data_IF_453285215892
#
_entry.id   IF_453285215892
#
_cell.length_a   1.000
_cell.length_b   1.000
_cell.length_c   1.000
_cell.angle_alpha   90.00
_cell.angle_beta   90.00
_cell.angle_gamma   90.00
#
_symmetry.space_group_name_H-M   'P 1'
#
loop_
_entity.id
_entity.type
_entity.pdbx_description
1 polymer ?
#
# COMPACT_ATOMS: atom_id res chain seq x y z
N UNK A 1 9.50 -49.72 -19.74
CA UNK A 1 9.02 -48.20 -18.99
C UNK A 1 9.13 -48.20 -17.84
N UNK A 2 10.38 -47.73 -16.78
CA UNK A 2 9.86 -47.69 -15.39
C UNK A 2 9.47 -47.03 -14.76
N UNK A 3 8.71 -47.41 -13.86
CA UNK A 3 7.36 -47.60 -13.36
C UNK A 3 8.03 -46.32 -11.72
N UNK A 4 9.12 -46.45 -11.74
CA UNK A 4 9.64 -45.80 -10.33
C UNK A 4 9.94 -43.99 -10.69
N UNK A 5 9.86 -44.15 -12.01
CA UNK A 5 10.18 -43.05 -12.50
C UNK A 5 9.06 -41.51 -12.75
N UNK A 6 7.75 -42.36 -12.63
CA UNK A 6 6.64 -41.99 -12.71
C UNK A 6 5.81 -41.02 -11.65
N UNK A 7 6.44 -42.00 -10.57
CA UNK A 7 6.45 -41.69 -9.48
C UNK A 7 6.92 -39.96 -8.79
N UNK A 8 5.83 -38.99 -8.54
CA UNK A 8 6.86 -37.86 -8.76
C UNK A 8 7.06 -36.77 -9.98
N UNK A 9 6.47 -37.08 -10.92
CA UNK A 9 6.59 -36.10 -12.09
C UNK A 9 4.83 -35.55 -11.97
N UNK A 10 5.52 -34.14 -12.48
CA UNK A 10 3.95 -33.35 -12.72
C UNK A 10 3.39 -33.44 -14.16
N UNK A 11 2.51 -33.55 -13.98
CA UNK A 11 1.66 -33.50 -15.30
C UNK A 11 0.85 -32.36 -15.31
N UNK A 12 -0.09 -32.27 -16.42
CA UNK A 12 -0.97 -30.84 -16.70
C UNK A 12 -1.86 -31.33 -17.47
N UNK A 13 -3.38 -31.08 -16.96
CA UNK A 13 -4.15 -31.69 -17.65
C UNK A 13 -5.52 -30.51 -17.51
N UNK A 14 -6.02 -29.88 -18.45
CA UNK A 14 -7.21 -29.20 -18.30
C UNK A 14 -6.67 -28.04 -17.48
N UNK A 15 -5.42 -27.32 -17.86
CA UNK A 15 -4.85 -26.06 -17.54
C UNK A 15 -4.35 -26.49 -15.87
N UNK A 16 -4.44 -27.65 -15.43
CA UNK A 16 -4.32 -27.71 -14.25
C UNK A 16 -2.87 -28.76 -14.32
N UNK A 17 -2.09 -28.09 -12.95
CA UNK A 17 -0.85 -29.22 -12.64
C UNK A 17 -1.24 -30.48 -11.62
N UNK A 18 -0.15 -31.48 -11.78
CA UNK A 18 -0.87 -32.62 -10.75
C UNK A 18 0.32 -33.50 -10.33
N UNK A 19 0.79 -33.29 -9.29
CA UNK A 19 2.08 -34.77 -8.93
C UNK A 19 1.44 -35.90 -9.12
N UNK A 20 1.91 -36.88 -9.48
CA UNK A 20 1.61 -38.40 -9.98
C UNK A 20 2.25 -39.07 -8.48
N UNK A 21 1.60 -39.31 -7.89
CA UNK A 21 1.36 -39.96 -6.47
C UNK A 21 1.52 -41.37 -6.81
N UNK A 22 1.08 -42.41 -7.06
CA UNK A 22 0.97 -43.41 -7.05
C UNK A 22 0.38 -43.78 -8.59
N UNK A 23 0.90 -45.26 -9.31
CA UNK A 23 0.27 -45.97 -10.34
C UNK A 23 -0.29 -47.08 -10.41
N UNK A 24 -1.36 -47.38 -10.91
CA UNK A 24 -1.63 -48.24 -10.75
C UNK A 24 -2.26 -49.22 -11.98
N UNK A 25 -2.49 -50.66 -12.07
CA UNK A 25 -2.64 -51.49 -13.34
C UNK A 25 -4.23 -51.87 -12.93
N UNK A 26 -5.00 -51.93 -14.10
CA UNK A 26 -6.09 -52.62 -14.40
C UNK A 26 -6.19 -52.95 -15.59
N UNK A 27 -6.58 -54.29 -15.78
CA UNK A 27 -6.41 -55.08 -17.03
C UNK A 27 -5.07 -54.12 -17.97
N UNK A 28 -5.95 -53.53 -19.06
CA UNK A 28 -5.35 -53.00 -20.05
C UNK A 28 -4.66 -50.86 -20.06
N UNK A 29 -5.09 -51.12 -18.66
CA UNK A 29 -4.94 -49.50 -17.91
C UNK A 29 -4.06 -48.77 -17.67
N UNK A 30 -3.65 -47.86 -17.63
CA UNK A 30 -2.56 -47.58 -16.41
C UNK A 30 -3.40 -46.69 -15.73
N UNK A 31 -3.37 -46.64 -14.39
CA UNK A 31 -4.51 -45.50 -13.96
C UNK A 31 -3.23 -45.10 -12.44
N UNK A 32 -3.23 -43.64 -13.50
CA UNK A 32 -2.46 -42.66 -12.32
C UNK A 32 -3.53 -41.94 -11.21
N UNK A 33 -2.71 -42.32 -10.04
CA UNK A 33 -3.54 -41.44 -8.74
C UNK A 33 -2.44 -39.90 -8.82
N UNK A 34 -3.06 -39.10 -8.70
CA UNK A 34 -2.59 -38.29 -9.14
C UNK A 34 -3.44 -36.83 -7.43
N UNK A 35 -2.26 -35.76 -6.94
CA UNK A 35 -2.76 -34.82 -6.20
C UNK A 35 -2.82 -33.73 -7.10
N UNK A 36 -3.85 -32.92 -7.19
CA UNK A 36 -3.81 -31.28 -7.91
C UNK A 36 -2.97 -30.99 -6.87
N UNK A 37 -1.57 -30.02 -7.53
CA UNK A 37 -0.56 -29.05 -7.13
C UNK A 37 -1.70 -27.98 -7.74
N UNK A 38 -1.98 -27.79 -6.45
CA UNK A 38 -2.94 -26.60 -6.10
C UNK A 38 -1.68 -25.19 -6.49
N UNK A 39 -2.11 -24.44 -7.25
CA UNK A 39 -0.47 -23.25 -8.12
C UNK A 39 -0.21 -23.33 -6.64
N UNK A 40 0.90 -23.71 -6.64
CA UNK A 40 1.82 -22.83 -6.08
C UNK A 40 1.89 -21.55 -6.10
N UNK A 41 1.04 -20.92 -5.53
CA UNK A 41 1.61 -19.57 -5.53
C UNK A 41 3.02 -19.14 -5.32
N UNK A 42 3.23 -18.99 -6.45
CA UNK A 42 4.67 -18.68 -7.21
C UNK A 42 4.38 -17.14 -6.34
N UNK A 43 4.94 -17.39 -4.91
CA UNK A 43 5.08 -16.01 -4.39
C UNK A 43 6.39 -15.61 -4.95
N UNK A 44 6.06 -15.11 -5.76
CA UNK A 44 6.95 -13.98 -6.58
C UNK A 44 7.50 -13.10 -5.51
N UNK A 45 8.67 -13.11 -4.57
CA UNK A 45 8.91 -12.47 -3.55
C UNK A 45 8.97 -10.96 -4.52
N UNK A 46 7.25 -10.26 -4.03
CA UNK A 46 7.05 -9.09 -3.99
C UNK A 46 8.18 -8.50 -3.47
N UNK A 47 9.58 -7.77 -3.85
CA UNK A 47 10.12 -6.79 -3.13
C UNK A 47 9.37 -6.38 -2.82
N UNK A 48 9.25 -6.44 -1.11
CA UNK A 48 8.52 -5.55 -0.26
C UNK A 48 9.03 -4.40 -0.06
N UNK A 49 8.47 -3.41 -0.27
CA UNK A 49 8.87 -2.29 -0.04
C UNK A 49 8.62 -2.01 1.09
N UNK A 50 9.57 -1.17 2.24
CA UNK A 50 9.79 -0.81 3.44
C UNK A 50 9.77 0.75 3.74
N UNK A 51 9.47 1.15 4.41
CA UNK A 51 8.94 2.74 5.16
C UNK A 51 10.70 2.98 5.49
N UNK A 52 10.95 4.13 5.04
CA UNK A 52 12.66 4.89 5.05
C UNK A 52 12.57 5.45 6.44
N UNK A 53 13.35 5.01 7.29
CA UNK A 53 13.67 6.03 8.40
C UNK A 53 12.87 7.48 8.56
N UNK A 54 13.34 8.28 7.34
CA UNK A 54 13.08 9.86 7.27
C UNK A 54 11.30 9.62 7.63
N UNK A 55 10.36 8.45 6.61
CA UNK A 55 9.32 8.10 7.15
C UNK A 55 8.42 7.92 8.29
N UNK A 56 9.30 6.90 8.92
CA UNK A 56 9.17 6.70 10.31
C UNK A 56 9.33 7.93 11.58
N UNK A 57 10.31 8.90 11.34
CA UNK A 57 10.46 10.03 11.75
C UNK A 57 8.90 10.77 11.92
N UNK A 58 8.95 11.07 10.53
CA UNK A 58 7.58 12.24 10.04
C UNK A 58 6.77 11.53 10.90
N UNK A 59 6.67 10.24 11.20
CA UNK A 59 4.75 9.93 11.95
C UNK A 59 5.05 10.38 13.38
N UNK A 60 5.85 10.51 14.25
CA UNK A 60 6.47 10.50 15.31
C UNK A 60 5.27 11.70 15.82
N UNK A 61 4.61 11.36 16.74
CA UNK A 61 2.93 12.02 17.40
C UNK A 61 1.83 11.54 16.57
N UNK A 62 2.09 10.78 15.12
CA UNK A 62 0.77 10.12 14.85
C UNK A 62 0.15 9.75 15.91
N UNK A 63 -1.15 9.15 15.42
CA UNK A 63 -2.09 7.79 16.68
C UNK A 63 -0.91 6.48 15.48
N UNK A 64 -1.22 5.85 16.97
CA UNK A 64 -0.44 4.32 16.59
C UNK A 64 -1.18 3.86 15.50
N UNK A 65 -2.16 3.21 15.24
CA UNK A 65 -3.15 2.68 14.41
C UNK A 65 -2.91 3.14 13.17
N UNK A 66 -2.56 4.26 13.00
CA UNK A 66 -2.31 5.22 11.40
C UNK A 66 -0.78 4.60 11.16
N UNK A 67 -0.06 4.72 11.77
CA UNK A 67 1.61 4.10 11.84
C UNK A 67 1.15 2.65 11.69
N UNK A 68 0.54 1.74 12.47
CA UNK A 68 0.64 0.47 12.14
C UNK A 68 -0.04 -0.03 10.71
N UNK A 69 -1.11 1.01 10.12
CA UNK A 69 -1.73 0.72 8.97
C UNK A 69 -0.53 1.05 8.10
N UNK A 70 0.38 2.28 7.68
CA UNK A 70 1.45 2.71 6.96
C UNK A 70 2.10 1.81 6.51
N UNK A 71 2.60 0.99 7.94
CA UNK A 71 3.61 0.13 7.81
C UNK A 71 3.31 -1.37 7.37
N UNK A 72 1.79 -1.48 7.61
CA UNK A 72 1.43 -2.78 7.27
C UNK A 72 1.08 -2.62 5.23
N UNK A 73 0.20 -1.31 5.25
CA UNK A 73 0.36 -1.05 3.37
C UNK A 73 1.33 -0.65 2.67
N UNK A 74 2.54 -0.53 3.22
CA UNK A 74 3.96 -0.61 2.40
C UNK A 74 4.34 -1.26 1.80
N UNK A 75 4.41 -3.10 2.72
CA UNK A 75 4.76 -4.22 2.23
C UNK A 75 4.55 -4.73 0.80
N UNK A 76 3.03 -4.45 0.60
CA UNK A 76 2.43 -4.69 -0.61
C UNK A 76 1.78 -3.76 -1.89
N UNK A 77 2.09 -2.81 -1.24
CA UNK A 77 1.55 -1.59 -1.93
C UNK A 77 1.76 -1.71 -3.67
N UNK A 78 1.13 -1.43 -4.60
CA UNK A 78 1.15 -1.09 -6.31
C UNK A 78 2.70 -0.48 -6.54
N UNK A 79 2.84 0.69 -5.58
CA UNK A 79 4.09 0.98 -5.53
C UNK A 79 5.05 1.48 -4.29
N UNK A 80 6.11 2.13 -4.43
CA UNK A 80 7.15 2.41 -3.21
C UNK A 80 6.52 3.87 -2.72
N UNK A 81 5.87 4.37 -1.79
CA UNK A 81 5.76 5.16 -1.27
C UNK A 81 6.28 5.91 0.36
N UNK A 82 6.93 7.28 0.32
CA UNK A 82 7.27 7.81 1.45
C UNK A 82 6.20 8.28 2.33
N UNK A 83 6.35 8.75 3.91
CA UNK A 83 5.46 9.64 4.71
C UNK A 83 5.96 10.94 4.02
N UNK A 84 5.46 12.11 4.05
CA UNK A 84 5.91 13.16 4.03
C UNK A 84 5.46 14.13 4.74
N UNK A 85 4.10 13.99 5.19
CA UNK A 85 4.09 14.73 6.35
C UNK A 85 3.29 13.84 7.54
N UNK A 86 3.09 14.34 8.49
CA UNK A 86 2.40 13.85 9.85
C UNK A 86 2.27 14.49 10.86
N UNK A 87 2.55 14.67 11.96
CA UNK A 87 2.10 15.79 13.37
C UNK A 87 2.55 16.81 12.55
N UNK A 88 1.46 18.13 12.61
CA UNK A 88 1.57 19.26 12.51
C UNK A 88 1.60 20.19 13.36
N UNK A 89 2.19 21.42 14.09
CA UNK A 89 2.07 22.47 14.72
C UNK A 89 0.69 23.66 14.10
N UNK A 90 0.16 23.91 15.34
CA UNK A 90 -0.36 25.17 14.68
C UNK A 90 -0.11 26.26 14.07
N UNK A 91 1.24 25.79 14.63
CA UNK A 91 2.00 27.67 14.00
C UNK A 91 2.51 27.57 12.27
N UNK A 92 2.66 26.04 11.61
CA UNK A 92 2.98 25.26 10.66
C UNK A 92 1.61 25.39 9.86
N UNK A 93 0.62 24.73 10.36
CA UNK A 93 -1.12 24.82 9.62
C UNK A 93 -1.38 26.30 9.53
N UNK A 94 -0.88 26.94 9.97
CA UNK A 94 -1.46 28.44 9.90
C UNK A 94 -0.54 29.02 8.61
N UNK A 95 0.57 28.81 8.60
CA UNK A 95 1.61 29.18 7.06
C UNK A 95 1.00 28.61 5.99
N UNK A 96 0.34 27.32 6.12
CA UNK A 96 -0.32 26.86 4.96
C UNK A 96 -1.43 27.40 4.73
N UNK A 97 -2.44 28.03 5.44
CA UNK A 97 -3.66 28.46 5.63
C UNK A 97 -3.36 29.97 4.84
N UNK A 98 -1.93 30.25 4.90
CA UNK A 98 -1.97 31.75 4.58
C UNK A 98 -1.29 31.74 3.13
N UNK A 99 -1.19 30.45 2.43
CA UNK A 99 -0.64 30.23 1.43
C UNK A 99 -2.59 30.69 0.35
N UNK A 100 -1.70 31.70 -0.69
CA UNK A 100 -3.11 32.45 -1.47
C UNK A 100 -3.84 33.00 -1.29
N UNK A 101 -3.46 33.64 0.12
CA UNK A 101 -4.20 34.19 1.13
C UNK A 101 -3.27 35.96 1.19
N UNK A 102 -2.49 35.59 2.17
CA UNK A 102 -1.61 36.65 2.87
C UNK A 102 -0.23 36.51 1.87
N UNK A 103 -0.09 35.22 1.48
CA UNK A 103 1.47 34.96 0.83
C UNK A 103 1.41 34.50 -0.36
N UNK A 104 2.08 34.11 -1.18
CA UNK A 104 2.14 33.79 -2.26
C UNK A 104 1.50 32.02 -2.54
N UNK A 105 1.51 31.68 -3.26
CA UNK A 105 1.25 30.22 -3.62
C UNK A 105 -0.86 29.58 -3.90
N UNK A 106 -0.94 28.87 -4.19
CA UNK A 106 -2.38 28.02 -3.73
C UNK A 106 -3.04 27.94 -2.62
N UNK A 107 -4.52 28.14 -2.43
CA UNK A 107 -5.05 27.68 -1.23
C UNK A 107 -5.08 26.29 -0.84
N UNK A 108 -4.15 25.68 -0.46
CA UNK A 108 -3.87 23.77 0.21
C UNK A 108 -4.59 23.60 0.94
N UNK A 109 -5.31 24.92 2.01
CA UNK A 109 -5.76 24.34 2.86
C UNK A 109 -6.97 25.21 3.70
N UNK A 110 -8.40 24.97 4.35
CA UNK A 110 -8.96 26.09 4.82
C UNK A 110 -9.42 26.09 6.52
N UNK A 111 -8.14 25.37 6.81
CA UNK A 111 -8.17 25.03 8.24
C UNK A 111 -6.88 26.01 8.96
N UNK A 112 -7.28 26.98 9.80
CA UNK A 112 -6.45 27.94 9.93
C UNK A 112 -5.18 27.72 11.22
N UNK A 113 -5.55 26.33 11.83
CA UNK A 113 -4.66 25.30 12.63
C UNK A 113 -5.09 26.15 14.35
N UNK A 114 -5.85 27.27 14.81
CA UNK A 114 -6.50 27.60 15.68
C UNK A 114 -7.56 27.57 15.94
N UNK A 115 -8.66 28.31 15.36
CA UNK A 115 -9.99 28.34 15.43
C UNK A 115 -10.78 27.08 14.92
N UNK A 116 -10.08 26.33 13.99
CA UNK A 116 -10.41 25.25 12.81
C UNK A 116 -8.91 24.69 13.13
N UNK A 117 -8.95 23.29 13.59
CA UNK A 117 -8.05 22.45 13.83
C UNK A 117 -7.48 21.58 12.41
N UNK A 118 -6.63 20.63 11.97
CA UNK A 118 -6.37 20.27 10.75
C UNK A 118 -6.25 18.23 11.26
N UNK A 119 -6.85 17.73 11.08
CA UNK A 119 -6.21 16.26 11.78
C UNK A 119 -4.69 16.25 11.50
N UNK A 120 -3.92 16.64 11.45
CA UNK A 120 -2.47 16.61 11.38
C UNK A 120 -2.20 17.15 12.70
N UNK A 121 -2.88 18.11 13.22
CA UNK A 121 -2.70 18.31 14.55
C UNK A 121 -2.95 17.71 16.10
N UNK A 122 -2.44 17.83 17.14
CA UNK A 122 -2.86 16.80 18.03
C UNK A 122 -3.92 16.95 18.42
N UNK A 123 -4.76 16.10 18.92
CA UNK A 123 -6.37 15.58 19.22
C UNK A 123 -5.95 15.70 20.57
N UNK A 124 -7.28 15.21 21.19
CA UNK A 124 -7.76 15.14 22.55
C UNK A 124 -6.63 14.17 23.35
N UNK A 125 -6.80 13.23 22.71
CA UNK A 125 -5.46 12.07 22.90
C UNK A 125 -4.04 12.15 22.76
N UNK A 126 -3.39 13.23 22.05
CA UNK A 126 -2.53 13.48 21.89
C UNK A 126 -1.50 13.52 20.81
N UNK A 127 -2.45 13.04 19.95
CA UNK A 127 -1.83 12.66 18.72
C UNK A 127 -2.19 12.92 17.11
N UNK A 128 -1.74 12.94 16.46
CA UNK A 128 -2.17 13.84 14.84
C UNK A 128 -2.73 12.48 14.04
N UNK A 129 -4.43 12.42 13.60
CA UNK A 129 -4.63 11.86 13.05
C UNK A 129 -4.39 11.26 11.36
N UNK A 130 -3.64 12.39 10.73
CA UNK A 130 -3.41 12.12 9.63
C UNK A 130 -2.09 11.90 9.01
N UNK A 131 -1.92 11.63 8.13
CA UNK A 131 -0.55 11.69 7.27
C UNK A 131 -0.76 11.94 5.89
N UNK A 132 -0.02 12.48 4.85
CA UNK A 132 0.36 12.37 3.58
C UNK A 132 1.54 11.92 3.09
N UNK A 133 1.44 11.41 2.09
CA UNK A 133 2.28 10.45 1.19
C UNK A 133 2.88 10.72 -0.04
N UNK A 134 3.97 10.63 -0.62
CA UNK A 134 4.41 10.94 -1.95
C UNK A 134 5.02 9.34 -2.32
N UNK A 135 4.65 9.27 -4.05
CA UNK A 135 4.80 7.92 -4.64
C UNK A 135 6.71 8.02 -4.49
N UNK A 136 7.36 6.90 -4.52
CA UNK A 136 8.79 7.13 -4.82
C UNK A 136 9.21 6.63 -5.79
N UNK A 137 8.56 5.24 -6.45
CA UNK A 137 9.24 4.57 -7.53
C UNK A 137 8.35 2.97 -7.74
N UNK A 138 8.39 2.12 -8.33
CA UNK A 138 7.90 1.13 -8.42
C UNK A 138 8.96 0.15 -8.80
N UNK A 139 8.95 -1.29 -9.07
CA UNK A 139 9.71 -1.94 -9.88
C UNK A 139 9.00 -2.43 -11.27
N UNK A 140 9.67 -2.69 -11.87
CA UNK A 140 9.39 -2.79 -13.27
C UNK A 140 9.48 -4.18 -13.58
N UNK A 141 8.78 -4.76 -14.90
CA UNK A 141 8.39 -5.88 -15.44
C UNK A 141 10.17 -7.11 -15.22
N UNK A 142 11.45 -6.08 -15.35
CA UNK A 142 12.57 -6.84 -15.04
C UNK A 142 13.51 -7.21 -13.77
N UNK A 143 12.04 -6.39 -12.62
CA UNK A 143 12.92 -6.29 -11.44
C UNK A 143 14.02 -4.90 -10.99
N UNK A 144 13.85 -4.57 -12.36
CA UNK A 144 14.53 -2.92 -12.01
C UNK A 144 13.53 -1.92 -11.11
N UNK A 145 14.43 -0.99 -10.24
CA UNK A 145 13.49 -0.12 -9.00
C UNK A 145 13.70 1.23 -10.16
N UNK A 146 12.07 1.49 -10.39
CA UNK A 146 12.37 3.17 -11.17
C UNK A 146 12.05 3.91 -10.33
N UNK A 147 12.89 4.78 -9.80
CA UNK A 147 12.61 6.21 -9.02
C UNK A 147 12.30 7.04 -9.22
N UNK A 148 10.93 7.48 -8.99
CA UNK A 148 10.66 8.85 -8.99
C UNK A 148 11.54 10.41 -8.47
N UNK A 149 11.39 11.50 -9.14
CA UNK A 149 11.95 12.30 -8.66
C UNK A 149 11.70 14.19 -8.75
N UNK A 150 10.47 13.83 -9.76
CA UNK A 150 9.98 14.98 -9.61
C UNK A 150 8.51 15.11 -9.14
N UNK A 151 8.03 16.24 -8.50
CA UNK A 151 6.90 16.40 -8.20
C UNK A 151 5.77 15.73 -9.16
N UNK A 152 5.74 16.03 -10.36
CA UNK A 152 4.67 15.64 -11.17
C UNK A 152 4.91 13.79 -11.36
N UNK A 153 5.89 13.55 -10.91
CA UNK A 153 5.86 11.58 -10.74
C UNK A 153 5.47 11.31 -8.96
N UNK A 154 5.98 11.94 -8.41
CA UNK A 154 5.55 11.67 -7.16
C UNK A 154 4.38 11.94 -6.31
N UNK A 155 3.02 13.16 -6.77
CA UNK A 155 1.98 13.47 -7.12
C UNK A 155 0.85 12.76 -8.14
N UNK A 156 1.40 11.91 -9.07
CA UNK A 156 0.69 11.45 -10.05
C UNK A 156 -0.52 10.43 -9.15
N UNK A 157 -1.70 11.83 -9.68
CA UNK A 157 -2.56 10.86 -9.44
C UNK A 157 -3.53 9.49 -9.31
N UNK A 158 -3.13 8.72 -10.62
CA UNK A 158 -3.22 7.47 -10.72
C UNK A 158 -2.72 6.91 -10.21
N UNK A 159 -1.36 7.11 -10.10
CA UNK A 159 -0.69 6.01 -8.68
C UNK A 159 -1.25 6.36 -7.71
N UNK A 160 -1.47 7.79 -7.10
CA UNK A 160 -1.97 7.58 -5.57
C UNK A 160 -3.30 7.22 -5.53
N UNK A 161 -4.25 7.14 -6.60
CA UNK A 161 -5.64 6.27 -6.15
C UNK A 161 -5.66 4.92 -6.28
N UNK A 162 -4.70 4.62 -6.80
CA UNK A 162 -4.14 3.07 -6.89
C UNK A 162 -3.45 2.27 -5.40
N UNK A 163 -2.35 3.56 -4.95
CA UNK A 163 -2.29 3.23 -3.23
C UNK A 163 -3.40 3.28 -2.73
N UNK A 164 -4.50 4.33 -3.09
CA UNK A 164 -5.42 4.48 -2.29
C UNK A 164 -6.30 3.26 -1.54
N UNK A 165 -6.79 2.24 -2.88
CA UNK A 165 -7.58 1.44 -2.81
C UNK A 165 -6.65 0.11 -2.22
N UNK A 166 -5.48 0.10 -2.18
CA UNK A 166 -4.45 -0.75 -1.75
C UNK A 166 -4.78 -0.32 -0.02
N UNK A 167 -4.34 0.92 0.27
CA UNK A 167 -4.43 0.95 2.10
C UNK A 167 -5.92 1.15 2.65
N UNK A 168 -6.90 1.25 1.63
CA UNK A 168 -8.15 1.33 2.28
C UNK A 168 -8.45 -0.03 2.07
N UNK A 169 -8.05 -0.96 1.34
CA UNK A 169 -7.73 -3.37 1.81
C UNK A 169 -7.52 -3.36 2.66
N UNK A 170 -6.09 -2.67 3.10
CA UNK A 170 -5.41 -3.08 4.37
C UNK A 170 -6.22 -2.24 5.28
N UNK A 171 -6.77 -1.35 5.30
CA UNK A 171 -7.59 -0.62 6.61
C UNK A 171 -8.33 -1.42 7.11
N UNK A 172 -9.05 -2.07 5.78
CA UNK A 172 -10.51 -2.78 6.29
C UNK A 172 -10.35 -4.25 6.88
N UNK A 173 -8.92 -4.79 6.43
CA UNK A 173 -8.69 -6.36 7.04
C UNK A 173 -8.14 -5.47 8.21
N UNK A 174 -7.95 -5.02 9.01
CA UNK A 174 -7.20 -4.06 10.43
C UNK A 174 -8.37 -3.56 10.94
N UNK A 175 -9.65 -3.66 10.56
CA UNK A 175 -10.86 -3.19 11.22
C UNK A 175 -11.43 -1.87 11.56
N UNK A 176 -10.14 -0.85 10.79
CA UNK A 176 -9.73 0.35 10.73
C UNK A 176 -10.98 0.96 10.04
N UNK A 177 -11.03 1.92 10.50
CA UNK A 177 -11.99 3.59 9.69
C UNK A 177 -11.26 4.44 9.22
N UNK A 178 -10.89 4.77 7.65
CA UNK A 178 -10.00 5.83 7.55
C UNK A 178 -10.61 6.79 6.91
N UNK A 179 -10.37 8.20 6.36
CA UNK A 179 -10.79 8.91 5.34
C UNK A 179 -10.04 9.29 4.13
N UNK A 180 -9.76 9.39 2.74
CA UNK A 180 -8.78 9.56 2.07
C UNK A 180 -9.68 11.01 1.25
N UNK A 181 -8.25 12.08 0.88
CA UNK A 181 -8.45 12.99 0.53
C UNK A 181 -9.30 12.96 -0.79
N UNK A 182 -8.51 12.26 -1.28
CA UNK A 182 -9.06 11.84 -2.67
C UNK A 182 -10.59 11.86 -2.97
N UNK A 183 -11.16 10.83 -1.67
CA UNK A 183 -12.63 11.44 -1.69
C UNK A 183 -13.51 12.45 -1.70
N UNK A 184 -12.86 13.65 -1.22
CA UNK A 184 -13.66 14.82 -0.95
C UNK A 184 -14.03 15.76 -2.38
N UNK A 185 -15.16 15.83 -2.19
CA UNK A 185 -16.20 16.85 -3.63
C UNK A 185 -15.36 18.31 -3.21
N UNK A 186 -14.52 18.69 -2.29
CA UNK A 186 -13.80 20.00 -2.32
C UNK A 186 -12.35 20.01 -2.01
N UNK A 187 -11.34 20.53 -2.43
CA UNK A 187 -9.97 20.32 -2.25
C UNK A 187 -9.58 18.84 -2.06
N UNK A 188 -9.91 18.74 -2.99
CA UNK A 188 -9.17 17.16 -3.63
C UNK A 188 -7.69 16.91 -3.48
N UNK A 189 -7.37 16.09 -2.76
CA UNK A 189 -6.20 15.95 -2.44
C UNK A 189 -5.84 14.17 -2.12
N UNK A 190 -4.72 14.11 -3.00
CA UNK A 190 -4.50 12.44 -3.06
C UNK A 190 -3.58 11.85 -2.35
N UNK A 191 -2.40 12.96 -1.91
CA UNK A 191 -2.16 12.31 -0.71
C UNK A 191 -2.21 11.95 0.41
N UNK A 192 -3.20 12.66 0.76
CA UNK A 192 -3.86 12.67 2.30
C UNK A 192 -4.87 11.61 2.58
N UNK A 193 -4.23 10.86 4.18
CA UNK A 193 -5.38 10.31 4.61
C UNK A 193 -5.39 10.44 6.16
N UNK A 194 -6.38 9.87 6.93
CA UNK A 194 -7.28 10.23 8.19
C UNK A 194 -7.50 9.09 8.88
N UNK A 195 -7.27 9.11 9.90
CA UNK A 195 -7.89 7.80 10.97
C UNK A 195 -8.97 8.46 11.72
N UNK A 196 -10.66 7.89 11.45
CA UNK A 196 -11.42 8.55 12.14
C UNK A 196 -11.60 7.70 14.01
#
# INVERSE_FOLDING_TARGET
MNIEKLICTEIEFDNKKYKVTGVNFEKDNIILNVEEIGEEKTTVETKKYVLSDASIEKMKGVHPKLIELMKKAIGDSPYDFKIIQGLRTAEYQNSLYQQGRTKPGKIVTKLDGYSRKSNHQAKSDGYGHAVDIAVCGHYDQNGGYVKYTTDAEMFDNKKLVEISRHIKAVAKKMGLEIVWGGDWKTLYDTPHYELV
#
